data_IF_081124504551
#
_entry.id   IF_081124504551
#
_cell.length_a   1.000
_cell.length_b   1.000
_cell.length_c   1.000
_cell.angle_alpha   90.00
_cell.angle_beta   90.00
_cell.angle_gamma   90.00
#
_symmetry.space_group_name_H-M   'P 1'
#
loop_
_entity.id
_entity.type
_entity.pdbx_description
1 polymer ?
#
# COMPACT_ATOMS: atom_id res chain seq x y z
N UNK A 1 72.17 -20.59 -50.44
CA UNK A 1 70.63 -20.20 -50.08
C UNK A 1 70.20 -21.02 -48.99
N UNK A 2 69.35 -20.56 -48.09
CA UNK A 2 69.41 -21.46 -46.56
C UNK A 2 68.50 -22.06 -46.44
N UNK A 3 68.20 -23.20 -45.61
CA UNK A 3 69.85 -23.69 -44.79
C UNK A 3 69.76 -24.58 -43.38
N UNK A 4 69.93 -26.00 -43.18
CA UNK A 4 69.81 -26.71 -42.16
C UNK A 4 68.69 -27.03 -41.95
N UNK A 5 68.27 -27.81 -40.68
CA UNK A 5 68.87 -29.37 -40.52
C UNK A 5 67.84 -30.36 -39.63
N UNK A 6 67.41 -31.50 -40.11
CA UNK A 6 67.99 -32.88 -39.81
C UNK A 6 68.03 -33.50 -38.18
N UNK A 7 67.10 -34.46 -38.61
CA UNK A 7 67.26 -35.90 -37.46
C UNK A 7 66.59 -35.77 -36.37
N UNK A 8 65.70 -36.56 -36.60
CA UNK A 8 65.48 -38.06 -35.36
C UNK A 8 66.50 -38.40 -34.46
N UNK A 9 66.72 -39.19 -33.10
CA UNK A 9 65.44 -40.39 -32.78
C UNK A 9 65.26 -40.69 -31.10
N UNK A 10 64.34 -41.73 -30.59
CA UNK A 10 64.04 -42.53 -29.97
C UNK A 10 64.39 -42.92 -28.77
N UNK A 11 63.64 -43.72 -28.02
CA UNK A 11 64.14 -44.78 -27.14
C UNK A 11 64.35 -43.82 -25.21
N UNK A 12 64.41 -44.56 -24.10
CA UNK A 12 63.96 -46.59 -24.01
C UNK A 12 63.58 -46.50 -22.69
N UNK A 13 63.47 -47.81 -22.06
CA UNK A 13 63.31 -48.31 -20.77
C UNK A 13 62.71 -47.92 -19.25
N UNK A 14 62.37 -47.89 -18.17
CA UNK A 14 61.88 -49.46 -17.61
C UNK A 14 61.76 -49.11 -15.93
N UNK A 15 61.29 -50.01 -15.47
CA UNK A 15 60.71 -51.34 -15.13
C UNK A 15 60.63 -51.98 -13.80
N UNK A 16 59.79 -52.76 -12.91
CA UNK A 16 59.55 -53.56 -11.70
C UNK A 16 59.47 -53.00 -10.79
N UNK A 17 58.89 -53.24 -9.34
CA UNK A 17 58.41 -54.24 -8.99
C UNK A 17 57.74 -54.48 -7.41
N UNK A 18 56.91 -55.57 -7.41
CA UNK A 18 56.99 -56.01 -5.71
C UNK A 18 55.58 -56.07 -4.94
N UNK A 19 54.59 -56.78 -4.39
CA UNK A 19 53.82 -57.27 -3.18
C UNK A 19 54.81 -58.22 -2.42
N UNK A 20 54.53 -58.49 -0.81
CA UNK A 20 53.45 -58.57 -0.18
C UNK A 20 53.26 -57.26 1.20
N UNK A 21 52.54 -57.79 2.18
CA UNK A 21 52.18 -59.06 3.04
C UNK A 21 51.35 -58.73 4.39
N UNK A 22 50.04 -59.83 4.53
CA UNK A 22 49.00 -60.38 5.26
C UNK A 22 49.51 -59.43 7.02
N UNK A 23 48.45 -59.56 7.53
CA UNK A 23 48.18 -59.82 9.05
C UNK A 23 48.97 -59.39 10.06
N UNK A 24 48.49 -58.65 11.39
CA UNK A 24 47.71 -59.13 12.33
C UNK A 24 47.24 -58.13 12.97
N UNK A 25 46.36 -58.25 13.91
CA UNK A 25 45.30 -58.79 14.90
C UNK A 25 44.43 -58.51 15.50
N UNK A 26 43.88 -58.89 16.19
CA UNK A 26 42.82 -58.46 17.31
C UNK A 26 41.89 -57.07 17.17
N UNK A 27 40.83 -56.81 18.18
CA UNK A 27 40.05 -57.81 18.58
C UNK A 27 38.50 -57.87 18.78
N UNK A 28 37.09 -58.90 18.61
CA UNK A 28 36.65 -58.88 18.81
C UNK A 28 34.95 -58.04 19.16
N UNK A 29 34.35 -58.88 18.59
CA UNK A 29 32.81 -58.97 18.92
C UNK A 29 31.51 -57.97 18.50
N UNK A 30 30.74 -58.56 18.35
CA UNK A 30 28.71 -58.08 18.63
C UNK A 30 28.58 -57.78 17.12
N UNK A 31 27.52 -58.25 16.99
CA UNK A 31 26.23 -58.14 15.56
C UNK A 31 25.37 -56.47 15.44
N UNK A 32 24.51 -56.50 14.54
CA UNK A 32 24.23 -55.08 14.36
C UNK A 32 22.81 -54.67 14.98
N UNK A 33 22.47 -53.49 14.24
CA UNK A 33 21.48 -52.87 12.99
C UNK A 33 21.53 -52.01 12.24
N UNK A 34 20.78 -51.90 11.14
CA UNK A 34 20.01 -50.97 10.57
C UNK A 34 21.09 -49.90 9.88
N UNK A 35 21.21 -49.89 8.75
CA UNK A 35 21.60 -49.21 7.81
C UNK A 35 20.49 -47.76 8.13
N UNK A 36 20.94 -46.84 8.61
CA UNK A 36 20.23 -45.28 8.60
C UNK A 36 21.12 -44.70 7.28
N UNK A 37 20.46 -44.69 6.03
CA UNK A 37 20.32 -43.85 4.84
C UNK A 37 20.09 -42.30 5.35
N UNK A 38 20.47 -41.08 5.81
CA UNK A 38 20.78 -40.32 6.13
C UNK A 38 21.12 -38.97 4.80
N UNK A 39 20.10 -38.59 4.15
CA UNK A 39 20.46 -37.55 3.05
C UNK A 39 21.59 -36.26 3.80
N UNK A 40 22.51 -35.70 2.70
CA UNK A 40 23.62 -35.10 3.26
C UNK A 40 22.70 -33.66 3.99
N UNK A 41 22.99 -33.10 4.89
CA UNK A 41 22.28 -32.12 5.45
C UNK A 41 22.92 -30.93 4.64
N UNK A 42 21.70 -30.62 3.82
CA UNK A 42 21.94 -29.39 3.21
C UNK A 42 22.08 -28.19 4.23
N UNK A 43 23.45 -27.97 4.29
CA UNK A 43 24.16 -26.55 5.26
C UNK A 43 23.92 -25.28 5.24
N UNK A 44 23.44 -25.43 3.60
CA UNK A 44 22.72 -23.98 2.65
C UNK A 44 21.34 -23.92 3.39
N UNK A 45 20.40 -24.87 3.53
CA UNK A 45 18.94 -24.78 4.15
C UNK A 45 19.56 -24.85 5.42
N UNK A 46 19.91 -25.31 6.23
CA UNK A 46 20.26 -24.80 7.92
C UNK A 46 20.90 -23.77 8.30
N UNK A 47 21.37 -22.94 7.47
CA UNK A 47 21.47 -21.39 7.68
C UNK A 47 20.72 -20.29 7.35
N UNK A 48 20.07 -20.61 6.13
CA UNK A 48 18.76 -20.10 5.69
C UNK A 48 17.41 -20.22 6.64
N UNK A 49 17.78 -20.91 7.50
CA UNK A 49 16.48 -21.37 8.60
C UNK A 49 17.09 -21.07 9.56
N UNK A 50 18.46 -21.08 10.18
CA UNK A 50 18.80 -20.54 11.35
C UNK A 50 18.83 -19.10 11.15
N UNK A 51 18.82 -18.18 10.05
CA UNK A 51 18.38 -16.65 9.96
C UNK A 51 17.30 -16.61 10.01
N UNK A 52 16.30 -17.12 9.40
CA UNK A 52 15.09 -17.10 9.70
C UNK A 52 14.38 -17.54 11.16
N UNK A 53 15.07 -18.10 11.53
CA UNK A 53 14.43 -18.20 13.04
C UNK A 53 15.52 -17.41 14.10
N UNK A 54 16.28 -16.51 13.26
CA UNK A 54 17.22 -15.40 14.28
C UNK A 54 16.51 -14.11 14.18
N UNK A 55 15.95 -13.61 12.98
CA UNK A 55 15.31 -13.17 12.44
C UNK A 55 13.97 -13.20 13.19
N UNK A 56 13.37 -13.47 13.70
CA UNK A 56 12.40 -13.99 13.99
C UNK A 56 12.19 -13.46 15.44
N UNK A 57 13.14 -13.97 16.14
CA UNK A 57 13.35 -13.97 17.43
C UNK A 57 13.77 -12.61 17.80
N UNK A 58 14.75 -12.06 16.58
CA UNK A 58 15.01 -10.91 16.62
C UNK A 58 13.47 -9.31 16.75
N UNK A 59 12.51 -9.80 15.62
CA UNK A 59 11.63 -9.32 15.62
C UNK A 59 10.46 -9.47 17.06
N UNK A 60 10.61 -10.60 17.45
CA UNK A 60 9.82 -10.77 18.97
C UNK A 60 10.54 -10.48 19.90
N UNK A 61 11.91 -9.82 20.08
CA UNK A 61 12.24 -9.13 21.13
C UNK A 61 11.74 -7.35 20.91
N UNK A 62 12.03 -6.88 19.68
CA UNK A 62 11.54 -5.87 19.23
C UNK A 62 10.31 -5.45 19.87
N UNK A 63 9.83 -6.28 19.30
CA UNK A 63 8.00 -6.11 19.96
C UNK A 63 7.73 -6.51 21.08
N UNK A 64 8.86 -7.05 22.00
CA UNK A 64 8.02 -7.24 23.43
C UNK A 64 8.94 -6.03 24.03
N UNK A 65 10.05 -4.89 23.94
CA UNK A 65 10.64 -4.18 23.83
C UNK A 65 9.37 -3.08 23.57
N UNK A 66 8.58 -3.16 22.67
CA UNK A 66 7.51 -1.91 22.54
C UNK A 66 6.79 -0.86 23.54
N UNK A 67 6.31 -1.96 24.70
CA UNK A 67 5.45 -1.78 25.37
C UNK A 67 6.56 -0.37 26.29
N UNK A 68 7.93 -0.41 26.48
CA UNK A 68 8.44 0.83 27.19
C UNK A 68 8.02 2.23 26.71
N UNK A 69 8.18 2.34 25.67
CA UNK A 69 8.43 3.54 24.91
C UNK A 69 6.56 4.24 24.44
N UNK A 70 6.03 5.03 25.51
CA UNK A 70 4.68 5.40 25.28
C UNK A 70 4.71 5.95 24.65
N UNK A 71 3.51 5.85 23.67
CA UNK A 71 2.90 6.31 22.19
C UNK A 71 2.89 7.51 22.18
N UNK A 72 3.17 9.31 21.73
CA UNK A 72 2.49 10.03 22.02
C UNK A 72 0.86 10.12 21.81
N UNK A 73 0.17 11.24 22.29
CA UNK A 73 -1.70 11.25 22.42
C UNK A 73 -1.96 11.10 20.49
N UNK A 74 -2.77 10.96 20.73
CA UNK A 74 -3.21 10.96 19.06
C UNK A 74 -4.03 12.66 19.51
N UNK A 75 -3.15 13.66 18.60
CA UNK A 75 -4.14 14.09 17.99
C UNK A 75 -5.53 14.74 17.48
N UNK A 76 -6.38 15.26 17.73
CA UNK A 76 -7.46 15.81 17.13
C UNK A 76 -7.82 16.10 16.03
N UNK A 77 -8.15 16.27 14.88
CA UNK A 77 -8.42 17.08 13.67
C UNK A 77 -8.11 18.62 13.89
N UNK A 78 -7.46 19.17 13.10
CA UNK A 78 -7.08 20.51 12.87
C UNK A 78 -8.15 21.16 12.62
N UNK A 79 -9.20 21.73 12.38
CA UNK A 79 -10.24 22.49 12.35
C UNK A 79 -9.39 23.77 11.65
N UNK A 80 -9.32 23.77 10.44
CA UNK A 80 -8.92 24.73 9.01
C UNK A 80 -10.41 25.96 10.03
N UNK A 81 -10.15 27.11 10.18
CA UNK A 81 -10.76 27.92 10.83
C UNK A 81 -11.62 29.03 9.77
N UNK A 82 -12.58 28.17 8.73
CA UNK A 82 -13.45 29.35 7.96
C UNK A 82 -14.70 29.34 8.76
N UNK A 83 -14.76 30.59 9.56
CA UNK A 83 -15.99 31.12 10.45
C UNK A 83 -15.58 32.34 9.46
N UNK A 84 -16.25 32.41 8.83
CA UNK A 84 -17.93 33.15 9.16
C UNK A 84 -18.75 32.46 8.38
N UNK A 85 -18.82 32.23 6.77
CA UNK A 85 -19.60 32.06 5.90
C UNK A 85 -20.31 30.76 5.84
N UNK A 86 -19.64 29.65 6.18
CA UNK A 86 -19.86 28.43 6.05
C UNK A 86 -21.45 28.19 7.25
N UNK A 87 -21.07 28.27 8.00
CA UNK A 87 -23.07 27.97 8.92
C UNK A 87 -23.86 28.81 8.03
N UNK A 88 -23.73 30.01 7.73
CA UNK A 88 -24.81 30.24 6.59
C UNK A 88 -25.08 29.62 5.50
N UNK A 89 -24.52 28.75 4.64
CA UNK A 89 -23.98 27.90 3.66
C UNK A 89 -25.05 26.48 3.94
N UNK A 90 -24.67 26.13 4.62
CA UNK A 90 -24.98 24.63 5.02
C UNK A 90 -26.55 24.79 5.51
N UNK A 91 -27.29 25.49 6.48
CA UNK A 91 -28.51 25.70 6.37
C UNK A 91 -29.36 25.94 5.21
N UNK A 92 -28.72 26.34 4.42
CA UNK A 92 -29.41 26.80 2.94
C UNK A 92 -30.19 25.77 2.66
N UNK A 93 -31.30 25.93 1.43
CA UNK A 93 -32.32 25.08 1.40
C UNK A 93 -31.67 24.58 -0.22
N UNK A 94 -30.78 25.11 -0.83
CA UNK A 94 -29.98 24.44 -1.73
C UNK A 94 -29.12 23.02 -1.35
N UNK A 95 -28.32 23.66 -0.13
CA UNK A 95 -27.54 22.77 0.66
C UNK A 95 -28.15 21.39 1.28
N UNK A 96 -29.53 21.51 1.67
CA UNK A 96 -30.62 20.52 2.47
C UNK A 96 -31.04 19.96 1.77
N UNK A 97 -31.55 20.43 0.07
CA UNK A 97 -31.70 19.57 -1.08
C UNK A 97 -30.48 18.69 -1.73
N UNK A 98 -29.29 19.15 -1.91
CA UNK A 98 -28.46 18.64 -2.00
C UNK A 98 -28.08 17.36 -1.35
N UNK A 99 -27.79 17.51 0.00
CA UNK A 99 -27.64 16.77 1.25
C UNK A 99 -28.46 15.55 1.18
N UNK A 100 -29.98 15.75 1.30
CA UNK A 100 -31.10 14.41 1.30
C UNK A 100 -31.12 13.96 -0.28
N UNK A 101 -30.62 14.50 -1.36
CA UNK A 101 -29.93 13.86 -2.73
C UNK A 101 -28.94 12.79 -2.42
N UNK A 102 -27.64 12.86 -1.57
CA UNK A 102 -26.73 12.10 -1.37
C UNK A 102 -26.82 11.50 -0.36
N UNK A 103 -27.92 11.88 0.87
CA UNK A 103 -27.86 10.81 1.48
C UNK A 103 -29.17 9.33 1.03
N UNK A 104 -30.09 9.78 -0.23
CA UNK A 104 -30.69 8.85 -0.89
C UNK A 104 -29.44 7.82 -1.85
N UNK A 105 -28.73 8.58 -2.22
CA UNK A 105 -27.71 8.04 -3.26
C UNK A 105 -26.98 6.89 -2.30
N UNK A 106 -26.34 6.85 -1.16
CA UNK A 106 -25.93 6.13 0.11
C UNK A 106 -26.61 4.96 0.19
N UNK A 107 -27.87 5.52 0.11
CA UNK A 107 -28.41 3.65 0.89
C UNK A 107 -29.18 3.56 -0.08
N UNK A 108 -29.93 3.74 -1.33
CA UNK A 108 -30.39 3.08 -2.09
C UNK A 108 -29.33 2.39 -2.86
N UNK A 109 -29.91 0.96 -2.64
CA UNK A 109 -28.85 -0.05 -3.57
C UNK A 109 -28.03 -0.06 -5.45
N UNK A 110 -27.58 -0.21 -5.86
CA UNK A 110 -26.98 0.12 -7.46
C UNK A 110 -27.91 -0.90 -8.29
N UNK A 111 -28.68 -2.20 -8.03
CA UNK A 111 -29.23 -2.59 -8.63
C UNK A 111 -31.11 -2.18 -8.87
N UNK A 112 -31.10 -1.02 -7.99
CA UNK A 112 -32.55 -0.47 -8.46
C UNK A 112 -32.13 0.91 -8.97
N UNK A 113 -33.48 0.94 -9.96
CA UNK A 113 -33.02 2.03 -10.95
C UNK A 113 -33.53 3.57 -10.44
N UNK A 114 -33.62 3.24 -9.26
CA UNK A 114 -34.03 4.56 -8.35
C UNK A 114 -32.26 5.31 -7.61
N UNK A 115 -31.47 4.04 -7.79
CA UNK A 115 -30.03 4.47 -7.31
C UNK A 115 -29.41 5.59 -8.70
N UNK A 116 -29.43 5.11 -9.66
CA UNK A 116 -29.44 5.59 -11.16
C UNK A 116 -29.71 7.24 -10.91
N UNK A 117 -31.65 7.34 -10.88
CA UNK A 117 -32.24 8.35 -10.59
C UNK A 117 -31.45 9.74 -9.73
N UNK A 118 -30.75 8.93 -8.66
CA UNK A 118 -30.80 9.83 -7.44
C UNK A 118 -29.64 10.19 -7.63
N UNK A 119 -28.47 9.45 -8.29
CA UNK A 119 -27.08 9.62 -8.68
C UNK A 119 -27.10 10.94 -9.48
N UNK A 120 -28.08 10.23 -10.76
CA UNK A 120 -27.87 11.47 -11.69
C UNK A 120 -28.39 12.72 -11.54
N UNK A 121 -29.56 12.80 -10.38
CA UNK A 121 -29.58 14.11 -9.82
C UNK A 121 -29.09 14.64 -9.16
N UNK A 122 -27.97 14.27 -8.36
CA UNK A 122 -27.15 14.70 -7.70
C UNK A 122 -26.04 15.23 -8.64
N UNK A 123 -25.72 14.68 -9.58
CA UNK A 123 -24.87 14.69 -10.74
C UNK A 123 -25.13 16.38 -11.19
N UNK A 124 -26.60 16.59 -11.39
CA UNK A 124 -27.08 17.83 -12.33
C UNK A 124 -27.06 18.43 -11.15
N UNK A 125 -27.21 18.57 -9.95
CA UNK A 125 -27.33 19.58 -9.17
C UNK A 125 -26.33 20.51 -8.65
N UNK A 126 -24.92 19.26 -8.95
CA UNK A 126 -23.51 19.66 -8.40
C UNK A 126 -23.25 20.75 -9.70
N UNK A 127 -23.54 20.58 -11.23
CA UNK A 127 -23.12 20.98 -12.16
C UNK A 127 -23.87 22.60 -12.35
N UNK A 128 -25.25 22.28 -11.98
CA UNK A 128 -25.90 23.73 -12.23
C UNK A 128 -25.44 24.22 -11.24
N UNK A 129 -25.05 24.23 -10.00
CA UNK A 129 -24.54 24.58 -8.49
C UNK A 129 -22.81 25.53 -9.29
N UNK A 130 -22.40 24.52 -10.35
CA UNK A 130 -21.37 25.19 -10.70
C UNK A 130 -21.33 26.59 -11.68
N UNK A 131 -22.79 26.10 -12.81
CA UNK A 131 -22.62 27.42 -13.52
C UNK A 131 -23.57 28.42 -13.12
N UNK A 132 -24.45 28.44 -11.79
CA UNK A 132 -24.97 29.51 -11.74
C UNK A 132 -24.27 30.74 -11.13
N UNK A 133 -25.04 32.19 -11.99
CA UNK A 133 -23.70 33.44 -10.72
C UNK A 133 -24.07 33.62 -10.03
N UNK A 134 -23.67 35.02 -8.82
CA UNK A 134 -22.41 35.02 -9.33
C UNK A 134 -21.31 34.01 -8.40
N UNK A 135 -20.12 33.52 -9.32
CA UNK A 135 -18.92 32.65 -9.58
C UNK A 135 -18.92 32.11 -7.61
N UNK A 136 -18.72 30.88 -7.21
CA UNK A 136 -17.75 30.57 -5.89
C UNK A 136 -18.82 30.65 -4.89
N UNK A 137 -20.27 31.09 -4.73
CA UNK A 137 -21.04 31.20 -3.96
C UNK A 137 -21.92 29.36 -3.67
N UNK A 138 -22.49 28.73 -4.95
CA UNK A 138 -22.75 27.73 -4.86
C UNK A 138 -21.56 26.49 -4.61
N UNK A 139 -20.70 27.20 -5.72
CA UNK A 139 -19.41 25.81 -4.74
C UNK A 139 -19.13 25.96 -3.87
N UNK A 140 -18.81 26.89 -2.65
CA UNK A 140 -18.77 26.59 -1.23
C UNK A 140 -20.36 25.51 -0.55
N UNK A 141 -21.56 25.59 -1.24
CA UNK A 141 -22.54 24.46 -0.80
C UNK A 141 -21.81 23.00 -1.44
N UNK A 142 -21.71 23.05 -2.94
CA UNK A 142 -21.18 21.87 -3.39
C UNK A 142 -20.05 21.19 -2.19
N UNK A 143 -19.05 22.09 -2.29
CA UNK A 143 -17.79 21.81 -1.09
C UNK A 143 -18.22 21.22 0.01
N UNK A 144 -19.23 21.60 0.79
CA UNK A 144 -19.41 21.84 2.35
C UNK A 144 -20.40 20.15 2.16
N UNK A 145 -21.43 20.40 1.36
CA UNK A 145 -21.89 19.05 0.80
C UNK A 145 -21.61 17.78 0.89
N UNK A 146 -20.54 17.82 -0.21
CA UNK A 146 -19.57 16.72 -0.28
C UNK A 146 -18.64 16.30 0.50
N UNK A 147 -18.03 17.10 1.03
CA UNK A 147 -17.42 16.93 2.57
C UNK A 147 -17.53 15.90 3.81
N UNK A 148 -19.29 16.19 3.81
CA UNK A 148 -19.88 15.66 4.95
C UNK A 148 -20.21 14.74 4.25
N UNK A 149 -20.36 14.38 3.04
CA UNK A 149 -21.12 13.08 2.31
C UNK A 149 -19.82 12.40 2.09
N UNK A 150 -18.68 12.28 1.44
CA UNK A 150 -17.25 11.70 1.95
C UNK A 150 -17.14 11.60 3.03
N UNK A 151 -17.17 11.75 4.33
CA UNK A 151 -16.73 11.66 5.83
C UNK A 151 -17.60 10.74 6.29
N UNK A 152 -19.19 10.70 5.50
CA UNK A 152 -20.37 9.61 5.79
C UNK A 152 -20.14 8.60 5.30
N UNK A 153 -19.58 8.34 3.74
CA UNK A 153 -19.36 7.73 2.77
C UNK A 153 -18.14 6.68 3.81
N UNK A 154 -17.25 6.84 4.13
CA UNK A 154 -16.25 6.51 4.78
C UNK A 154 -15.87 6.17 6.02
N UNK A 155 -16.77 6.75 6.60
CA UNK A 155 -17.36 5.93 8.03
C UNK A 155 -18.11 4.98 8.04
N UNK A 156 -19.41 4.87 6.92
CA UNK A 156 -19.99 3.61 6.49
C UNK A 156 -19.54 2.31 5.83
N UNK A 157 -18.27 3.03 5.08
CA UNK A 157 -17.47 1.38 4.81
C UNK A 157 -16.64 1.40 5.83
N UNK A 158 -16.21 1.87 6.77
CA UNK A 158 -15.36 1.05 8.02
C UNK A 158 -16.34 0.56 8.98
N UNK A 159 -17.54 0.70 8.76
CA UNK A 159 -18.34 -0.03 9.52
C UNK A 159 -19.02 -1.36 8.49
N UNK A 160 -18.80 -1.25 7.64
CA UNK A 160 -19.22 -2.56 7.05
C UNK A 160 -18.00 -3.25 6.89
N UNK A 161 -16.95 -3.19 6.79
CA UNK A 161 -15.87 -3.94 6.62
C UNK A 161 -15.25 -4.17 8.14
N UNK A 162 -14.51 -5.33 8.38
CA UNK A 162 -13.96 -5.87 9.01
C UNK A 162 -13.01 -5.07 9.69
N UNK A 163 -13.02 -4.98 10.63
CA UNK A 163 -12.02 -3.99 11.93
C UNK A 163 -11.10 -5.21 11.87
N UNK A 164 -9.34 -4.68 11.40
CA UNK A 164 -8.23 -5.56 11.78
C UNK A 164 -8.24 -5.97 13.62
N UNK A 165 -8.56 -7.02 13.99
CA UNK A 165 -8.84 -6.93 15.71
C UNK A 165 -7.16 -6.64 15.97
N UNK A 166 -7.00 -5.84 17.00
CA UNK A 166 -5.63 -4.86 17.42
C UNK A 166 -4.73 -5.80 17.88
N UNK A 167 -4.78 -6.97 17.69
CA UNK A 167 -3.62 -7.62 18.13
C UNK A 167 -2.94 -8.59 17.07
N UNK A 168 -1.44 -8.76 17.79
CA UNK A 168 -0.40 -8.81 16.42
C UNK A 168 -0.62 -10.28 15.58
N UNK A 169 -1.64 -11.53 16.89
CA UNK A 169 -1.84 -12.37 16.19
C UNK A 169 -2.50 -12.70 15.13
N UNK A 170 -3.66 -11.45 15.14
CA UNK A 170 -5.00 -11.12 14.08
C UNK A 170 -4.37 -10.68 12.67
N UNK A 171 -3.15 -9.29 12.93
CA UNK A 171 -2.86 -8.99 11.84
C UNK A 171 -2.05 -10.42 10.91
N UNK A 172 -0.91 -11.26 12.04
CA UNK A 172 -0.78 -12.28 11.04
C UNK A 172 -1.85 -13.39 10.80
N UNK A 173 -3.12 -13.42 11.38
CA UNK A 173 -4.33 -14.24 10.96
C UNK A 173 -4.13 -13.60 9.89
N UNK A 174 -4.66 -12.56 9.35
CA UNK A 174 -5.15 -11.79 8.78
C UNK A 174 -4.28 -11.74 7.15
N UNK A 175 -2.92 -11.85 7.19
CA UNK A 175 -2.40 -12.23 6.15
C UNK A 175 -2.29 -13.63 5.46
N UNK A 176 -2.35 -14.61 6.69
CA UNK A 176 -2.35 -15.74 6.27
C UNK A 176 -3.89 -16.31 5.36
N UNK A 177 -4.63 -15.47 6.13
CA UNK A 177 -6.15 -15.90 5.73
C UNK A 177 -6.47 -15.07 4.19
N UNK A 178 -5.86 -13.64 3.70
CA UNK A 178 -5.73 -13.47 2.84
C UNK A 178 -4.76 -14.38 1.73
N UNK A 179 -3.66 -15.07 2.29
CA UNK A 179 -3.15 -16.11 1.28
C UNK A 179 -3.87 -17.30 1.07
N UNK A 180 -4.43 -17.81 2.26
CA UNK A 180 -5.78 -19.05 2.09
C UNK A 180 -6.71 -18.71 0.80
N UNK A 181 -7.30 -17.60 1.22
CA UNK A 181 -8.75 -17.14 0.41
C UNK A 181 -7.84 -16.90 -1.32
N UNK A 182 -6.60 -16.32 -1.13
CA UNK A 182 -5.95 -16.68 -2.89
C UNK A 182 -5.51 -17.94 -3.63
N UNK A 183 -4.86 -18.29 -2.69
CA UNK A 183 -5.26 -20.19 -2.87
C UNK A 183 -6.41 -20.95 -2.86
N UNK A 184 -7.59 -20.54 -2.95
CA UNK A 184 -9.09 -20.98 -2.90
C UNK A 184 -9.65 -21.78 -1.83
N UNK A 185 -8.17 -22.22 -0.54
CA UNK A 185 -8.19 -22.55 0.39
C UNK A 185 -9.73 -22.37 1.31
N UNK A 186 -10.45 -21.65 1.29
CA UNK A 186 -11.48 -21.34 2.19
C UNK A 186 -13.02 -20.97 1.56
N UNK A 187 -13.90 -21.75 1.56
CA UNK A 187 -15.09 -21.91 1.22
C UNK A 187 -15.69 -20.41 1.66
N UNK A 188 -16.79 -19.61 0.96
CA UNK A 188 -17.41 -18.54 2.41
C UNK A 188 -19.27 -19.23 2.11
N UNK A 189 -19.85 -18.94 3.39
CA UNK A 189 -21.12 -19.45 3.31
C UNK A 189 -21.88 -17.84 3.01
N UNK A 190 -21.65 -18.22 1.44
CA UNK A 190 -22.39 -17.36 0.88
C UNK A 190 -23.69 -16.07 0.40
N UNK A 191 -24.14 -16.44 1.82
CA UNK A 191 -25.90 -15.59 1.59
C UNK A 191 -25.29 -14.46 2.74
N UNK A 192 -24.66 -14.68 3.71
CA UNK A 192 -24.67 -13.27 4.83
C UNK A 192 -23.40 -12.50 3.71
N UNK A 193 -22.41 -12.90 3.43
CA UNK A 193 -20.95 -12.71 2.90
C UNK A 193 -21.45 -11.51 1.75
N UNK A 194 -21.79 -11.82 0.84
CA UNK A 194 -22.38 -11.71 -0.65
C UNK A 194 -22.90 -10.58 -0.24
N UNK A 195 -24.04 -10.05 0.37
CA UNK A 195 -24.81 -8.78 0.46
C UNK A 195 -23.73 -7.59 1.50
N UNK A 196 -22.64 -8.01 1.80
CA UNK A 196 -21.66 -7.10 2.91
C UNK A 196 -20.51 -6.86 1.69
N UNK A 197 -20.25 -7.60 1.49
CA UNK A 197 -19.26 -7.24 -0.15
C UNK A 197 -19.64 -6.74 -1.16
N UNK A 198 -21.42 -6.50 -1.61
CA UNK A 198 -21.58 -6.14 -2.49
C UNK A 198 -21.86 -4.48 -2.00
N UNK A 199 -22.20 -3.96 -0.90
CA UNK A 199 -22.79 -2.70 0.25
C UNK A 199 -20.72 -1.82 0.03
N UNK A 200 -20.03 -2.73 0.34
CA UNK A 200 -18.67 -2.54 0.38
C UNK A 200 -18.20 -2.01 -0.90
N UNK A 201 -18.25 -2.43 -2.00
CA UNK A 201 -18.21 -2.26 -3.58
C UNK A 201 -18.48 -1.05 -4.02
N UNK A 202 -19.66 -1.25 -3.57
CA UNK A 202 -20.48 0.13 -3.86
C UNK A 202 -20.34 1.32 -2.62
N UNK A 203 -19.82 1.70 -1.98
CA UNK A 203 -19.15 2.52 -0.84
C UNK A 203 -18.44 2.85 -1.02
N UNK A 204 -16.78 2.06 -1.66
CA UNK A 204 -15.94 1.89 -2.19
C UNK A 204 -16.28 3.27 -3.48
N UNK A 205 -17.07 2.41 -4.07
CA UNK A 205 -17.33 3.89 -5.76
C UNK A 205 -18.09 4.81 -5.57
N UNK A 206 -18.99 4.72 -4.33
CA UNK A 206 -19.32 6.35 -3.97
C UNK A 206 -18.34 7.17 -3.17
N UNK A 207 -17.30 6.79 -2.44
CA UNK A 207 -16.01 7.64 -1.97
C UNK A 207 -15.44 7.72 -3.27
N UNK A 208 -15.28 7.11 -3.97
CA UNK A 208 -14.30 7.59 -5.41
C UNK A 208 -14.82 8.34 -6.10
N UNK A 209 -15.97 8.65 -6.62
CA UNK A 209 -17.07 9.42 -7.18
C UNK A 209 -17.27 11.13 -6.16
N UNK A 210 -17.40 10.65 -4.97
CA UNK A 210 -17.67 11.84 -4.24
C UNK A 210 -16.08 12.64 -4.56
N UNK A 211 -15.03 11.98 -4.22
CA UNK A 211 -13.92 12.41 -4.46
C UNK A 211 -13.46 13.31 -5.52
N UNK A 212 -13.92 12.61 -6.94
CA UNK A 212 -13.99 12.91 -8.12
C UNK A 212 -14.81 14.43 -7.94
N UNK A 213 -15.92 14.24 -7.54
CA UNK A 213 -16.76 15.73 -7.44
C UNK A 213 -16.52 16.95 -6.81
N UNK A 214 -15.56 16.32 -5.73
CA UNK A 214 -14.50 17.16 -4.94
C UNK A 214 -13.80 18.39 -5.37
N UNK A 215 -12.95 17.19 -6.12
CA UNK A 215 -11.92 17.81 -7.05
C UNK A 215 -12.51 18.70 -8.44
N UNK A 216 -13.68 18.62 -9.01
CA UNK A 216 -14.06 19.12 -9.73
C UNK A 216 -14.74 20.95 -8.60
N UNK A 217 -15.12 20.42 -7.92
CA UNK A 217 -15.25 22.23 -7.36
C UNK A 217 -14.21 22.39 -6.27
N UNK A 218 -12.73 22.08 -7.02
CA UNK A 218 -11.68 23.07 -6.42
C UNK A 218 -11.62 22.41 -5.09
N UNK A 219 -12.26 21.33 -4.52
CA UNK A 219 -12.21 20.68 -2.94
C UNK A 219 -10.84 19.34 -2.73
N UNK A 220 -9.94 19.07 -3.67
CA UNK A 220 -9.44 18.35 -4.01
C UNK A 220 -8.69 18.26 -2.47
N UNK A 221 -8.04 19.11 -2.03
CA UNK A 221 -7.44 19.13 -0.45
C UNK A 221 -8.29 18.73 0.73
N UNK A 222 -9.69 18.77 0.69
CA UNK A 222 -10.39 18.30 1.57
C UNK A 222 -10.47 16.68 1.56
N UNK A 223 -10.93 16.04 0.24
CA UNK A 223 -10.68 15.13 0.23
C UNK A 223 -9.68 14.39 0.99
N UNK A 224 -8.30 14.92 0.45
CA UNK A 224 -7.00 14.45 0.77
C UNK A 224 -6.76 14.18 2.01
N UNK A 225 -7.12 15.03 2.90
CA UNK A 225 -7.19 15.47 4.12
C UNK A 225 -8.01 14.11 4.69
N UNK A 226 -8.79 14.05 4.64
CA UNK A 226 -10.20 12.86 4.67
C UNK A 226 -9.44 11.32 4.25
N UNK A 227 -8.76 11.49 3.21
CA UNK A 227 -7.75 9.69 3.31
C UNK A 227 -6.56 9.74 3.69
N UNK A 228 -5.89 10.92 4.10
CA UNK A 228 -5.13 10.93 4.83
C UNK A 228 -5.02 10.09 6.37
N UNK A 229 -6.38 10.49 6.70
CA UNK A 229 -6.93 10.23 8.25
C UNK A 229 -7.39 8.80 8.40
N UNK A 230 -7.71 8.40 7.07
CA UNK A 230 -8.56 7.14 7.38
C UNK A 230 -7.87 5.87 7.31
N UNK A 231 -6.95 6.21 8.54
CA UNK A 231 -5.98 5.22 8.67
C UNK A 231 -6.42 3.62 9.15
N UNK A 232 -7.72 3.48 9.96
CA UNK A 232 -8.24 2.50 10.32
C UNK A 232 -9.11 1.44 8.96
N UNK A 233 -9.28 2.62 7.90
CA UNK A 233 -9.82 2.22 6.71
C UNK A 233 -8.94 1.36 5.74
N UNK A 234 -7.39 1.98 5.84
CA UNK A 234 -6.61 1.79 5.08
C UNK A 234 -6.06 0.17 5.78
N UNK A 235 -5.78 0.16 7.32
CA UNK A 235 -5.73 -1.48 7.43
C UNK A 235 -7.18 -2.58 7.10
N UNK A 236 -8.02 -2.00 7.49
CA UNK A 236 -9.07 -3.25 6.93
C UNK A 236 -8.69 -3.60 5.27
N UNK A 237 -8.99 -2.26 4.28
CA UNK A 237 -8.62 -2.73 2.82
C UNK A 237 -7.56 -4.16 2.75
N UNK A 238 -6.29 -3.73 3.22
CA UNK A 238 -5.49 -4.76 3.69
C UNK A 238 -5.67 -6.35 3.76
N UNK A 239 -6.89 -6.63 4.61
CA UNK A 239 -7.78 -7.74 4.72
C UNK A 239 -9.14 -8.06 3.88
N UNK A 240 -9.54 -7.04 3.04
CA UNK A 240 -10.63 -7.07 2.01
C UNK A 240 -10.70 -8.12 1.09
N UNK A 241 -11.38 -8.44 0.41
CA UNK A 241 -11.90 -8.98 -0.62
C UNK A 241 -11.11 -8.87 -1.81
N UNK A 242 -10.18 -8.74 -2.62
CA UNK A 242 -9.75 -8.64 -3.84
C UNK A 242 -10.53 -7.88 -4.73
N UNK A 243 -12.03 -7.84 -5.60
CA UNK A 243 -12.88 -7.21 -5.54
C UNK A 243 -12.53 -5.66 -5.06
N UNK A 244 -13.00 -5.51 -3.68
CA UNK A 244 -13.08 -4.22 -2.67
C UNK A 244 -11.88 -3.54 -3.01
N UNK A 245 -10.63 -4.53 -2.62
CA UNK A 245 -9.22 -3.92 -2.84
C UNK A 245 -9.08 -3.12 -4.42
N UNK A 246 -9.99 -3.72 -5.30
CA UNK A 246 -9.49 -2.94 -6.71
C UNK A 246 -10.43 -1.68 -7.05
N UNK A 247 -11.39 -1.23 -6.42
CA UNK A 247 -11.91 0.17 -5.85
C UNK A 247 -10.92 0.93 -4.86
N UNK A 248 -10.29 0.40 -3.61
CA UNK A 248 -9.67 1.59 -2.99
C UNK A 248 -8.07 1.86 -3.17
N UNK A 249 -7.68 0.88 -4.50
CA UNK A 249 -6.18 1.49 -5.10
C UNK A 249 -6.81 2.56 -5.81
N UNK A 250 -8.63 2.36 -6.71
CA UNK A 250 -8.55 3.56 -7.47
C UNK A 250 -8.97 4.60 -6.55
N UNK A 251 -9.54 4.76 -5.47
CA UNK A 251 -9.17 6.40 -4.77
C UNK A 251 -8.47 6.67 -4.21
N UNK A 252 -7.13 5.46 -3.71
CA UNK A 252 -5.81 6.17 -3.50
C UNK A 252 -5.00 6.32 -4.17
N UNK A 253 -4.84 5.79 -5.56
CA UNK A 253 -4.22 6.43 -6.80
C UNK A 253 -4.83 7.85 -7.53
N UNK A 254 -6.10 7.68 -7.19
CA UNK A 254 -6.69 8.85 -7.76
C UNK A 254 -6.24 10.58 -6.64
N UNK A 255 -6.18 9.89 -5.58
CA UNK A 255 -6.03 10.65 -4.84
C UNK A 255 -4.57 11.48 -4.36
N UNK A 256 -3.57 10.74 -4.36
CA UNK A 256 -2.31 10.60 -4.93
C UNK A 256 -1.69 11.83 -5.72
N UNK A 257 -2.88 11.82 -7.27
CA UNK A 257 -2.49 12.65 -8.00
C UNK A 257 -3.06 13.76 -7.57
N UNK A 258 -3.99 13.84 -6.49
CA UNK A 258 -4.38 15.48 -6.29
C UNK A 258 -3.41 16.11 -5.24
N UNK A 259 -2.78 15.12 -4.38
CA UNK A 259 -1.77 15.78 -3.33
C UNK A 259 -1.02 16.09 -4.07
N UNK A 260 -0.37 15.18 -5.12
CA UNK A 260 0.95 15.18 -6.06
C UNK A 260 0.86 17.29 -6.44
N UNK A 261 -0.54 17.13 -7.08
CA UNK A 261 -0.81 18.68 -7.83
C UNK A 261 -0.49 19.56 -6.89
N UNK A 262 -1.72 19.41 -5.62
CA UNK A 262 -1.88 20.15 -4.59
C UNK A 262 -0.12 21.27 -3.51
N UNK A 263 0.71 19.63 -3.71
CA UNK A 263 1.72 20.32 -3.68
C UNK A 263 3.08 20.66 -4.66
N UNK A 264 2.30 20.68 -5.95
CA UNK A 264 3.09 21.17 -6.68
C UNK A 264 2.40 22.57 -6.82
N UNK A 265 1.07 23.21 -6.65
CA UNK A 265 1.09 24.04 -6.86
C UNK A 265 1.49 25.34 -5.77
N UNK A 266 1.51 24.45 -4.54
CA UNK A 266 2.69 25.41 -3.46
C UNK A 266 4.07 25.69 -3.49
N UNK A 267 4.56 25.04 -4.26
CA UNK A 267 5.78 24.94 -4.69
C UNK A 267 6.23 25.93 -5.81
N UNK A 268 5.09 26.79 -6.05
CA UNK A 268 5.06 27.93 -6.97
C UNK A 268 4.21 29.34 -6.74
N UNK A 269 3.63 29.18 -5.79
CA UNK A 269 3.43 30.40 -4.62
C UNK A 269 4.54 31.06 -3.62
N UNK A 270 4.24 31.96 -3.46
CA UNK A 270 5.24 32.91 -2.86
C UNK A 270 5.66 33.34 -1.04
N UNK A 271 6.15 31.91 -0.62
CA UNK A 271 6.67 31.72 0.48
C UNK A 271 5.99 33.21 1.63
N UNK A 272 4.67 33.22 2.43
CA UNK A 272 3.95 33.74 3.29
C UNK A 272 4.01 32.55 4.28
N UNK A 273 3.60 32.82 5.38
CA UNK A 273 3.44 32.43 6.82
C UNK A 273 2.32 31.56 6.43
N UNK A 274 1.33 31.71 5.85
CA UNK A 274 -0.12 31.04 5.72
C UNK A 274 0.45 29.65 4.44
N UNK A 275 1.52 29.76 4.13
CA UNK A 275 1.63 29.24 2.70
C UNK A 275 2.84 27.97 2.87
N UNK A 276 3.37 28.42 4.26
CA UNK A 276 4.32 27.87 4.48
C UNK A 276 3.89 26.33 5.94
N UNK A 277 2.87 27.21 6.49
CA UNK A 277 1.85 26.27 7.42
C UNK A 277 0.98 25.25 6.22
N UNK A 278 -0.02 25.67 4.82
CA UNK A 278 -0.10 24.62 3.99
C UNK A 278 0.72 23.59 3.27
N UNK A 279 2.14 24.28 3.12
CA UNK A 279 2.92 23.34 2.96
C UNK A 279 3.30 22.01 3.44
N UNK A 280 3.63 22.34 5.10
CA UNK A 280 3.74 21.28 6.27
C UNK A 280 2.56 20.05 6.09
N UNK A 281 1.38 21.28 6.17
CA UNK A 281 -0.26 20.37 6.72
C UNK A 281 -0.16 19.65 4.94
N UNK A 282 -0.29 19.79 3.61
CA UNK A 282 0.10 19.01 2.95
C UNK A 282 0.94 17.77 2.70
N UNK A 283 1.97 18.33 3.57
CA UNK A 283 3.56 17.14 3.30
C UNK A 283 2.91 16.17 4.26
N UNK A 284 2.42 16.78 5.65
CA UNK A 284 1.59 15.97 6.93
C UNK A 284 0.97 14.56 6.20
N UNK A 285 -0.14 15.28 5.23
CA UNK A 285 -0.98 14.59 4.16
C UNK A 285 -0.50 13.27 3.75
N UNK A 286 0.62 13.79 2.74
CA UNK A 286 1.16 12.62 1.87
C UNK A 286 1.93 11.98 2.61
N UNK A 287 2.39 12.23 3.76
CA UNK A 287 3.35 11.05 5.05
C UNK A 287 2.15 10.21 4.84
N UNK A 288 0.90 10.69 5.71
CA UNK A 288 0.43 9.83 6.02
C UNK A 288 -0.80 9.05 5.20
N UNK A 289 -1.24 9.33 3.52
CA UNK A 289 -1.48 8.86 2.72
C UNK A 289 -0.64 7.70 2.61
N UNK A 290 0.80 7.91 2.46
CA UNK A 290 1.55 7.11 1.89
C UNK A 290 1.89 5.73 3.09
N UNK A 291 2.05 6.36 4.12
CA UNK A 291 2.42 5.57 5.37
C UNK A 291 0.58 4.19 5.26
N UNK A 292 -0.23 4.68 5.47
CA UNK A 292 -1.74 4.25 5.15
C UNK A 292 -2.30 3.52 3.81
N UNK A 293 -1.43 3.52 2.68
CA UNK A 293 -1.95 3.22 1.38
C UNK A 293 -1.03 2.41 0.66
N UNK A 294 0.20 2.87 0.97
CA UNK A 294 1.02 2.42 0.08
C UNK A 294 1.40 0.60 -0.12
N UNK A 295 1.18 0.46 1.10
CA UNK A 295 0.90 -1.27 1.45
C UNK A 295 0.23 -1.83 1.10
N UNK A 296 -1.47 -1.15 0.48
CA UNK A 296 -2.56 -1.56 -0.37
C UNK A 296 -2.28 -2.00 -2.19
N UNK A 297 -1.18 -0.58 -2.39
CA UNK A 297 -0.31 -0.32 -3.58
C UNK A 297 0.24 -1.61 -4.02
N UNK A 298 1.06 -2.12 -2.91
CA UNK A 298 2.00 -3.18 -3.44
C UNK A 298 1.48 -4.79 -3.60
N UNK A 299 0.06 -5.01 -3.37
CA UNK A 299 -0.60 -6.01 -3.45
C UNK A 299 -1.41 -5.67 -4.80
N UNK A 300 -1.66 -4.88 -5.15
CA UNK A 300 -2.20 -4.36 -6.43
C UNK A 300 -2.48 -5.03 -7.73
N UNK A 301 -1.62 -5.85 -7.61
CA UNK A 301 -1.25 -6.82 -9.07
C UNK A 301 -1.95 -7.79 -9.07
N UNK A 302 -2.80 -8.30 -8.02
CA UNK A 302 -3.54 -9.75 -7.79
C UNK A 302 -4.21 -10.43 -8.55
N UNK A 303 -5.22 -9.44 -9.63
CA UNK A 303 -6.02 -9.56 -10.83
C UNK A 303 -6.05 -9.96 -11.92
N UNK A 304 -5.72 -11.12 -11.95
CA UNK A 304 -5.60 -11.67 -13.73
C UNK A 304 -6.79 -11.20 -14.52
N UNK A 305 -8.09 -11.48 -13.87
CA UNK A 305 -9.67 -11.02 -14.53
C UNK A 305 -9.82 -9.43 -14.28
N UNK A 306 -9.23 -8.99 -13.62
CA UNK A 306 -9.65 -7.48 -13.54
C UNK A 306 -8.69 -6.24 -12.89
N UNK A 307 -7.41 -5.61 -13.90
CA UNK A 307 -6.65 -4.75 -13.78
C UNK A 307 -7.19 -3.64 -13.19
N UNK A 308 -6.24 -3.60 -11.96
CA UNK A 308 -6.36 -1.67 -11.38
C UNK A 308 -5.96 -0.97 -11.64
N UNK A 309 -5.44 -1.12 -12.60
CA UNK A 309 -4.51 0.07 -14.06
C UNK A 309 -4.75 -0.73 -15.04
N UNK A 310 -4.78 -0.07 -15.67
CA UNK A 310 -5.40 -1.26 -17.30
C UNK A 310 -4.16 -1.16 -17.73
N UNK A 311 -3.21 -0.14 -17.87
CA UNK A 311 -1.82 0.00 -18.81
C UNK A 311 -0.82 -0.09 -18.18
N UNK A 312 0.08 -0.37 -18.88
CA UNK A 312 1.52 0.06 -18.23
C UNK A 312 2.01 1.75 -17.81
N UNK A 313 1.37 2.49 -18.62
CA UNK A 313 1.77 4.28 -18.76
C UNK A 313 1.42 4.38 -17.75
N UNK A 314 0.31 4.04 -16.84
CA UNK A 314 -0.73 4.60 -15.33
C UNK A 314 0.10 4.47 -14.21
N UNK A 315 0.45 2.66 -14.85
CA UNK A 315 1.68 1.93 -13.53
C UNK A 315 2.71 2.46 -13.45
N UNK A 316 3.70 3.09 -14.41
CA UNK A 316 4.39 4.15 -14.21
C UNK A 316 4.75 5.40 -13.76
N UNK A 317 3.50 6.24 -14.39
CA UNK A 317 3.13 7.35 -14.22
C UNK A 317 2.98 7.53 -12.56
N UNK A 318 1.96 6.75 -11.57
CA UNK A 318 1.77 6.58 -10.42
C UNK A 318 3.38 6.15 -9.80
N UNK A 319 3.59 5.48 -10.38
CA UNK A 319 5.75 5.41 -9.45
C UNK A 319 6.38 6.45 -9.60
N UNK A 320 6.34 7.40 -10.74
CA UNK A 320 6.81 8.71 -10.80
C UNK A 320 6.17 9.86 -9.91
N UNK A 321 4.85 9.66 -9.55
CA UNK A 321 3.91 10.55 -8.71
C UNK A 321 4.71 10.03 -7.38
N UNK A 322 4.91 8.61 -7.02
CA UNK A 322 4.97 8.05 -5.76
C UNK A 322 6.14 8.71 -4.97
N UNK A 323 7.87 8.26 -6.13
CA UNK A 323 9.00 8.92 -6.30
C UNK A 323 9.06 10.62 -5.83
N UNK A 324 7.94 11.30 -6.64
CA UNK A 324 8.04 12.83 -6.52
C UNK A 324 7.31 13.24 -5.29
N UNK A 325 6.20 12.41 -4.43
CA UNK A 325 5.83 12.40 -3.26
C UNK A 325 6.83 12.49 -2.26
N UNK A 326 7.61 11.11 -2.26
CA UNK A 326 8.48 10.49 -1.25
C UNK A 326 9.33 12.33 -1.15
N UNK A 327 10.58 11.87 -2.53
CA UNK A 327 11.64 12.86 -2.79
C UNK A 327 11.39 14.22 -2.03
N UNK A 328 9.89 14.67 -1.50
CA UNK A 328 9.60 16.13 -0.85
C UNK A 328 9.70 15.82 0.48
N UNK A 329 9.63 14.68 1.29
CA UNK A 329 10.13 14.05 2.82
C UNK A 329 10.73 14.72 3.68
N UNK A 330 11.09 14.52 4.48
CA UNK A 330 12.16 14.85 4.95
C UNK A 330 13.13 13.13 4.88
N UNK A 331 14.20 13.35 5.31
CA UNK A 331 15.21 12.28 5.53
C UNK A 331 14.58 10.64 6.46
N UNK A 332 14.24 11.17 7.44
CA UNK A 332 13.46 9.91 8.36
C UNK A 332 12.04 9.60 8.08
N UNK A 333 11.21 10.74 7.37
CA UNK A 333 10.12 10.26 6.59
C UNK A 333 10.05 9.23 5.25
N UNK A 334 10.96 9.68 4.88
CA UNK A 334 11.59 9.10 3.37
C UNK A 334 12.02 7.82 4.08
N UNK A 335 13.17 7.44 4.59
CA UNK A 335 13.67 6.31 5.39
C UNK A 335 12.06 5.42 5.93
N UNK A 336 11.50 5.54 6.68
CA UNK A 336 9.82 4.86 6.79
C UNK A 336 9.23 4.48 6.13
N UNK A 337 8.84 6.13 4.96
CA UNK A 337 8.16 4.96 3.67
C UNK A 337 8.73 3.64 3.08
N UNK A 338 10.08 4.40 2.76
CA UNK A 338 10.86 3.14 1.85
C UNK A 338 11.43 1.97 2.52
N UNK A 339 11.49 1.85 3.73
CA UNK A 339 10.76 0.73 4.93
C UNK A 339 10.04 -0.32 4.86
N UNK A 340 9.01 0.88 4.85
CA UNK A 340 7.36 -0.10 4.89
C UNK A 340 7.08 -0.37 3.48
N UNK A 341 7.34 0.29 2.18
CA UNK A 341 7.47 -0.53 1.19
C UNK A 341 8.26 -1.37 1.07
N UNK A 342 9.40 -2.12 1.28
CA UNK A 342 9.86 -2.44 1.02
C UNK A 342 9.93 -3.79 1.82
N UNK A 343 9.51 -4.04 3.28
CA UNK A 343 8.67 -5.03 3.56
C UNK A 343 7.22 -4.98 2.80
N UNK A 344 6.64 -4.51 2.48
CA UNK A 344 5.13 -5.09 2.07
C UNK A 344 5.39 -5.56 0.43
N UNK A 345 6.64 -4.89 -0.44
CA UNK A 345 6.59 -5.19 -1.52
C UNK A 345 7.14 -6.83 -1.73
N UNK A 346 8.76 -7.28 -0.71
CA UNK A 346 8.91 -8.53 -0.56
C UNK A 346 8.13 -9.47 -0.14
N UNK A 347 6.92 -9.22 0.57
CA UNK A 347 5.72 -9.72 0.64
C UNK A 347 4.76 -10.24 -0.55
N UNK A 348 4.70 -9.83 -0.76
CA UNK A 348 3.91 -9.91 -1.80
C UNK A 348 4.47 -10.52 -3.09
N UNK A 349 4.40 -11.81 -3.47
CA UNK A 349 5.43 -12.66 -4.49
C UNK A 349 4.70 -12.69 -5.88
N UNK A 350 3.44 -12.28 -5.77
CA UNK A 350 2.50 -11.92 -7.56
C UNK A 350 2.91 -10.31 -7.57
N UNK A 351 3.65 -9.79 -7.21
CA UNK A 351 3.43 -8.20 -7.51
C UNK A 351 5.01 -7.49 -7.48
N UNK A 352 5.14 -7.12 -8.65
CA UNK A 352 6.25 -6.16 -8.62
C UNK A 352 5.94 -4.54 -8.88
N UNK A 353 5.00 -4.20 -8.23
CA UNK A 353 4.36 -2.93 -8.21
C UNK A 353 3.78 -2.58 -6.58
N UNK A 354 4.01 -1.16 -6.59
CA UNK A 354 4.90 -0.12 -6.99
C UNK A 354 6.39 -0.79 -7.37
N UNK A 355 7.52 -0.64 -7.79
CA UNK A 355 8.40 -0.58 -8.11
C UNK A 355 9.26 0.74 -7.82
N UNK A 356 9.67 0.64 -6.36
CA UNK A 356 10.23 2.30 -5.97
C UNK A 356 11.87 1.94 -5.79
N UNK A 357 12.60 1.05 -6.47
CA UNK A 357 13.82 0.59 -6.29
C UNK A 357 14.86 2.10 -6.35
N UNK A 358 14.92 2.34 -7.33
CA UNK A 358 15.17 3.33 -8.15
C UNK A 358 15.04 4.59 -7.13
N UNK A 359 13.92 4.95 -6.06
CA UNK A 359 13.99 5.59 -5.26
C UNK A 359 14.63 5.13 -4.13
N UNK A 360 14.60 3.92 -3.60
CA UNK A 360 15.25 3.43 -2.58
C UNK A 360 17.21 3.13 -2.71
N UNK A 361 17.44 3.14 -4.02
CA UNK A 361 18.29 3.41 -4.41
C UNK A 361 19.23 4.79 -4.05
N UNK A 362 18.36 5.87 -4.71
CA UNK A 362 18.76 7.32 -4.87
C UNK A 362 18.92 7.76 -3.53
N UNK A 363 18.13 7.63 -2.22
CA UNK A 363 17.89 7.76 -0.58
C UNK A 363 19.36 7.12 -0.64
N UNK A 364 19.47 5.76 -0.56
CA UNK A 364 20.73 5.11 0.43
C UNK A 364 22.03 5.42 -0.54
N UNK A 365 21.92 6.41 -1.58
CA UNK A 365 23.37 6.74 -1.84
C UNK A 365 23.29 7.77 -1.12
N UNK A 366 22.25 8.83 -1.37
CA UNK A 366 23.13 10.16 -0.52
C UNK A 366 22.86 9.86 1.19
N UNK A 367 22.04 9.23 1.58
CA UNK A 367 22.55 8.92 2.85
C UNK A 367 23.81 8.33 3.39
N UNK A 368 24.60 7.68 2.64
CA UNK A 368 25.99 7.24 2.61
C UNK A 368 26.65 8.64 2.22
N UNK A 369 26.29 9.30 1.64
CA UNK A 369 27.48 10.90 1.57
C UNK A 369 26.92 11.85 3.23
N UNK A 370 25.93 11.41 3.37
CA UNK A 370 25.81 12.49 5.04
C UNK A 370 26.65 11.90 5.83
N UNK A 371 26.78 10.47 5.90
CA UNK A 371 27.86 9.36 6.94
C UNK A 371 29.15 9.75 6.57
N UNK A 372 29.59 10.75 5.30
CA UNK A 372 30.98 10.60 5.27
C UNK A 372 30.99 12.55 4.88
N UNK A 373 30.24 12.91 5.84
CA UNK A 373 30.88 14.92 6.17
C UNK A 373 31.51 14.67 7.85
#
# INVERSE_FOLDING_TARGET
MDGSAKRRPASSAAASSLIPSFLDSSMTNSTPPFLFLFPPVNWRLLRRLVFFFLSLLLRLILLLLSPLFPSPPSSAPVSYQRSSITDSCSSSAPARALSRVLSVVSVVPVSSRKYQLARSLADRLLDENLLCFPAGRFQGINLSVLSEALAHAIRRLESVLPSPAAGPVDLIAGALWSGLRRIGAVDEDGIGSAGSTAAAEKLVAEVLWLAQKMAECDGAGEAVVRWAAAASLGRSALAADPRIQVGFVRVSVFLFRQAHRLQAEVCHESHGEDEDERASSISHCCLSMLRTWLPLLCGASSGVEMPTLSSSGERAEMVRVLEELIGRLNWEQQEEVLATWLDHFAACPDSDWPNLDSCYTRWYAESRKQLLK
#
